data_IF_851784405146
#
_entry.id   IF_851784405146
#
_cell.length_a   1.000
_cell.length_b   1.000
_cell.length_c   1.000
_cell.angle_alpha   90.00
_cell.angle_beta   90.00
_cell.angle_gamma   90.00
#
_symmetry.space_group_name_H-M   'P 1'
#
loop_
_entity.id
_entity.type
_entity.pdbx_description
1 polymer ?
#
# COMPACT_ATOMS: atom_id res chain seq x y z
N UNK A 1 -1.71 -12.31 6.37
CA UNK A 1 -0.73 -13.42 5.87
C UNK A 1 -0.70 -13.01 4.38
N UNK A 2 0.90 -12.87 4.01
CA UNK A 2 1.68 -12.20 3.20
C UNK A 2 2.35 -13.54 2.36
N UNK A 3 1.81 -13.09 1.02
CA UNK A 3 2.26 -14.17 -0.06
C UNK A 3 3.14 -14.11 -0.51
N UNK A 4 4.21 -14.83 -0.30
CA UNK A 4 5.36 -15.78 -0.53
C UNK A 4 5.70 -16.03 -1.87
N UNK A 5 5.88 -15.53 -2.92
CA UNK A 5 5.78 -16.20 -4.28
C UNK A 5 7.43 -16.70 -4.74
N UNK A 6 7.61 -17.72 -4.60
CA UNK A 6 9.53 -18.25 -4.50
C UNK A 6 9.49 -18.51 -6.05
N UNK A 7 9.94 -18.17 -6.71
CA UNK A 7 10.52 -18.75 -8.69
C UNK A 7 11.50 -19.34 -8.13
N UNK A 8 11.91 -20.34 -8.28
CA UNK A 8 12.51 -21.48 -8.36
C UNK A 8 13.85 -21.19 -9.47
N UNK A 9 13.27 -20.47 -10.30
CA UNK A 9 14.89 -20.29 -10.91
C UNK A 9 15.62 -19.70 -10.78
N UNK A 10 15.39 -18.03 -9.52
CA UNK A 10 16.23 -17.34 -9.81
C UNK A 10 16.52 -17.50 -7.88
N UNK A 11 15.68 -17.91 -7.10
CA UNK A 11 15.37 -17.78 -5.99
C UNK A 11 16.65 -18.92 -4.78
N UNK A 12 17.31 -19.49 -5.90
CA UNK A 12 18.20 -20.43 -5.31
C UNK A 12 19.21 -19.71 -4.75
N UNK A 13 19.60 -18.27 -4.29
CA UNK A 13 20.74 -17.57 -4.20
C UNK A 13 20.14 -16.91 -3.27
N UNK A 14 18.84 -16.48 -3.12
CA UNK A 14 18.01 -15.35 -1.98
C UNK A 14 17.98 -16.25 -0.77
N UNK A 15 18.70 -15.77 0.55
CA UNK A 15 17.82 -15.89 1.66
C UNK A 15 16.65 -15.09 2.29
N UNK A 16 15.75 -15.95 2.73
CA UNK A 16 14.66 -16.23 3.04
C UNK A 16 14.95 -14.89 3.87
N UNK A 17 13.98 -13.60 4.09
CA UNK A 17 13.72 -12.89 5.12
C UNK A 17 12.88 -12.50 5.49
N UNK A 18 12.75 -12.76 7.26
CA UNK A 18 11.34 -12.49 7.35
C UNK A 18 11.36 -11.54 7.03
N UNK A 19 10.07 -10.92 6.80
CA UNK A 19 8.85 -10.19 6.53
C UNK A 19 7.90 -9.76 7.75
N UNK A 20 8.02 -8.57 8.48
CA UNK A 20 7.41 -8.11 9.72
C UNK A 20 6.12 -7.26 8.72
N UNK A 21 5.19 -8.18 8.59
CA UNK A 21 3.80 -7.66 7.89
C UNK A 21 2.98 -6.23 8.66
N UNK A 22 2.99 -6.61 10.26
CA UNK A 22 3.10 -5.58 11.06
C UNK A 22 3.37 -4.35 10.77
N UNK A 23 5.02 -4.54 10.95
CA UNK A 23 5.23 -3.62 10.54
C UNK A 23 5.40 -2.39 9.07
N UNK A 24 5.56 -3.88 7.98
CA UNK A 24 4.96 -2.46 6.76
C UNK A 24 3.60 -1.89 6.97
N UNK A 25 2.87 -2.72 7.28
CA UNK A 25 1.43 -1.88 7.42
C UNK A 25 1.11 -0.63 8.20
N UNK A 26 2.02 -0.59 9.10
CA UNK A 26 2.11 0.76 10.51
C UNK A 26 2.87 1.58 9.30
N UNK A 27 3.91 1.34 8.92
CA UNK A 27 5.11 2.24 7.62
C UNK A 27 3.32 2.51 6.83
N UNK A 28 3.04 1.95 6.18
CA UNK A 28 2.54 2.34 5.31
C UNK A 28 1.35 2.97 5.65
N UNK A 29 0.84 3.41 6.78
CA UNK A 29 -0.35 4.12 7.41
C UNK A 29 0.26 5.39 7.93
N UNK A 30 1.27 5.31 8.37
CA UNK A 30 2.18 6.40 9.20
C UNK A 30 2.11 7.42 8.06
N UNK A 31 3.05 6.84 6.52
CA UNK A 31 2.95 7.50 5.89
C UNK A 31 1.70 8.04 4.94
N UNK A 32 1.29 7.10 4.92
CA UNK A 32 -0.15 8.07 4.04
C UNK A 32 -0.90 8.62 5.04
N UNK A 33 -0.83 8.39 6.36
CA UNK A 33 -1.63 9.92 7.34
C UNK A 33 -0.80 11.25 6.90
N UNK A 34 0.12 11.22 6.61
CA UNK A 34 0.86 12.67 6.36
C UNK A 34 0.51 13.34 5.03
N UNK A 35 -0.24 12.58 4.30
CA UNK A 35 -0.82 13.30 2.89
C UNK A 35 -2.21 13.44 3.15
N UNK A 36 -2.32 14.87 2.92
CA UNK A 36 -3.66 15.32 3.31
C UNK A 36 -5.10 14.87 2.05
N UNK A 37 -6.33 14.68 2.86
CA UNK A 37 -7.26 13.99 1.59
C UNK A 37 -6.93 12.32 1.64
N UNK A 38 -5.97 11.56 2.20
CA UNK A 38 -5.96 10.38 2.18
C UNK A 38 -6.56 9.76 3.47
N UNK A 39 -7.77 9.45 2.99
CA UNK A 39 -8.81 8.79 4.78
C UNK A 39 -8.21 7.55 5.15
N UNK A 40 -7.36 6.32 4.35
CA UNK A 40 -7.17 5.34 4.67
C UNK A 40 -6.38 4.29 4.10
N UNK A 41 -6.09 3.40 4.48
CA UNK A 41 -5.00 2.43 3.90
C UNK A 41 -5.35 1.49 4.10
N UNK A 42 -5.89 0.30 2.60
CA UNK A 42 -6.07 -0.88 3.29
C UNK A 42 -5.73 -2.33 1.44
N UNK A 43 -5.98 -3.18 2.05
CA UNK A 43 -6.04 -3.90 0.78
C UNK A 43 -4.08 -3.93 0.78
N UNK A 44 -3.65 -4.09 2.29
CA UNK A 44 -2.02 -4.34 1.89
C UNK A 44 -2.17 -6.05 1.26
N UNK A 45 -1.13 -6.12 0.18
CA UNK A 45 -0.02 -6.81 -0.41
C UNK A 45 1.02 -7.40 -0.72
N UNK A 46 1.95 -8.25 0.05
CA UNK A 46 3.26 -7.72 0.17
C UNK A 46 3.89 -9.07 -0.83
N UNK A 47 4.92 -8.79 -1.39
CA UNK A 47 5.45 -9.88 -2.83
C UNK A 47 6.67 -9.78 -2.31
N UNK A 48 7.75 -10.70 -2.11
CA UNK A 48 8.79 -11.20 -1.97
C UNK A 48 9.32 -11.75 -3.34
N UNK A 49 10.17 -11.12 -4.30
CA UNK A 49 10.37 -11.67 -5.39
C UNK A 49 11.79 -11.26 -5.97
N UNK A 50 12.81 -12.26 -6.23
CA UNK A 50 13.95 -11.97 -6.82
C UNK A 50 15.01 -10.84 -5.62
N UNK A 51 14.68 -10.98 -4.42
CA UNK A 51 15.55 -10.76 -2.79
C UNK A 51 14.52 -9.00 -2.59
N UNK A 52 13.65 -8.58 -3.48
CA UNK A 52 12.82 -7.19 -3.38
C UNK A 52 11.52 -7.17 -3.15
N UNK A 53 11.02 -6.49 -2.08
CA UNK A 53 9.61 -6.04 -1.09
C UNK A 53 9.05 -5.43 -2.34
N UNK A 54 7.75 -6.06 -3.00
CA UNK A 54 6.68 -5.05 -3.34
C UNK A 54 5.54 -5.15 -2.72
N UNK A 55 5.21 -3.76 -2.93
CA UNK A 55 3.90 -3.97 -1.59
C UNK A 55 2.88 -3.22 -2.54
N UNK A 56 1.72 -3.71 -2.57
CA UNK A 56 0.53 -3.14 -3.01
C UNK A 56 -0.39 -2.88 -2.15
N UNK A 57 -1.64 -2.16 -2.53
CA UNK A 57 -2.17 -1.29 -1.55
C UNK A 57 -2.92 -0.37 -1.90
N UNK A 58 -4.23 -0.33 -1.57
CA UNK A 58 -5.79 0.98 -1.88
C UNK A 58 -5.54 2.00 -1.20
N UNK A 59 -5.59 3.20 -1.25
CA UNK A 59 -5.92 4.76 -0.03
C UNK A 59 -6.93 5.13 -0.52
N UNK A 60 -7.65 5.32 0.40
CA UNK A 60 -8.93 5.77 0.33
C UNK A 60 -9.17 7.35 0.51
N UNK A 61 -9.50 8.09 -0.62
CA UNK A 61 -10.08 9.25 -1.17
C UNK A 61 -11.21 9.61 -1.10
N UNK A 62 -11.42 11.02 -1.12
CA UNK A 62 -12.45 12.05 -1.16
C UNK A 62 -13.01 12.19 -2.39
N UNK A 63 -14.35 12.24 -2.61
CA UNK A 63 -14.52 12.81 -3.97
C UNK A 63 -14.19 14.24 -4.77
N UNK A 64 -13.64 15.29 -3.52
CA UNK A 64 -13.59 16.58 -4.38
C UNK A 64 -11.81 16.22 -4.72
N UNK A 65 -11.37 15.28 -4.80
CA UNK A 65 -9.99 14.98 -5.26
C UNK A 65 -10.28 14.77 -6.66
N UNK A 66 -9.12 15.70 -7.31
CA UNK A 66 -9.68 15.12 -8.81
C UNK A 66 -8.16 14.17 -9.45
N UNK A 67 -8.41 13.95 -10.98
CA UNK A 67 -7.75 12.19 -11.10
C UNK A 67 -6.10 12.59 -10.66
N UNK A 68 -5.62 14.53 -11.06
CA UNK A 68 -4.36 15.15 -11.15
C UNK A 68 -4.19 14.62 -10.07
N UNK A 69 -4.70 15.69 -8.62
CA UNK A 69 -4.45 15.32 -7.27
C UNK A 69 -4.28 13.60 -6.56
N UNK A 70 -4.91 12.72 -6.94
CA UNK A 70 -4.92 11.52 -6.80
C UNK A 70 -3.55 11.22 -7.22
N UNK A 71 -3.16 11.38 -8.50
CA UNK A 71 -1.94 11.00 -9.14
C UNK A 71 -1.03 11.20 -8.47
N UNK A 72 -0.98 12.67 -7.89
CA UNK A 72 0.09 13.61 -7.43
C UNK A 72 0.58 13.10 -5.84
N UNK A 73 -0.47 12.56 -5.00
CA UNK A 73 -0.68 12.51 -3.86
C UNK A 73 -0.38 10.27 -3.71
N UNK A 74 -0.17 9.81 -4.95
CA UNK A 74 0.01 8.83 -4.85
C UNK A 74 1.41 8.58 -5.44
N UNK A 75 1.66 9.07 -5.99
CA UNK A 75 3.65 9.51 -6.56
C UNK A 75 4.30 10.11 -4.98
N UNK A 76 3.60 11.00 -4.58
CA UNK A 76 4.43 11.54 -2.91
C UNK A 76 4.17 10.34 -2.14
N UNK A 77 3.59 9.44 -2.09
CA UNK A 77 3.36 8.08 -0.97
C UNK A 77 4.34 7.49 -1.26
N UNK A 78 4.19 6.77 -2.80
CA UNK A 78 5.64 5.96 -3.57
C UNK A 78 7.15 6.97 -3.23
N UNK A 79 7.19 8.03 -3.25
CA UNK A 79 8.50 8.51 -2.83
C UNK A 79 8.84 8.36 -1.40
N UNK A 80 7.90 8.51 -0.78
CA UNK A 80 8.23 8.35 0.68
C UNK A 80 8.65 7.05 1.22
N UNK A 81 7.76 6.07 0.83
CA UNK A 81 7.90 4.77 1.32
C UNK A 81 9.26 3.78 0.19
N UNK A 82 9.67 4.63 -0.78
CA UNK A 82 11.02 4.19 -1.04
C UNK A 82 12.04 4.93 -0.32
N UNK A 83 12.16 5.29 0.76
CA UNK A 83 13.25 5.77 2.11
C UNK A 83 13.34 4.31 2.92
N UNK A 84 12.24 3.82 2.86
CA UNK A 84 12.17 2.81 3.92
C UNK A 84 12.64 0.98 3.25
N UNK A 85 14.02 1.21 4.04
CA UNK A 85 15.09 -0.02 3.78
C UNK A 85 13.97 -1.36 3.32
N UNK A 86 12.79 -1.76 3.86
CA UNK A 86 12.21 -2.62 3.84
C UNK A 86 11.32 -2.60 2.89
N UNK A 87 11.06 -1.70 2.08
CA UNK A 87 10.47 -1.37 0.80
C UNK A 87 11.08 -1.05 -0.25
N UNK A 88 10.56 -1.52 -1.19
CA UNK A 88 11.65 -1.51 -2.46
C UNK A 88 10.88 -1.31 -3.61
N UNK A 89 9.53 -1.40 -3.66
CA UNK A 89 8.36 -0.85 -4.94
C UNK A 89 7.32 -0.95 -4.05
N UNK A 90 5.97 -0.16 -4.42
CA UNK A 90 4.96 0.29 -4.36
C UNK A 90 4.18 0.09 -5.36
N UNK A 91 2.93 -0.54 -5.42
CA UNK A 91 1.86 0.03 -6.18
C UNK A 91 1.00 0.56 -5.46
N UNK A 92 0.07 1.99 -5.77
CA UNK A 92 -1.21 2.48 -5.05
C UNK A 92 -2.60 2.43 -5.77
N UNK A 93 -3.05 1.99 -5.29
CA UNK A 93 -4.66 2.56 -5.90
C UNK A 93 -5.26 2.78 -4.84
N UNK A 94 -5.39 4.33 -6.12
CA UNK A 94 -6.88 5.23 -5.31
C UNK A 94 -8.60 4.79 -5.53
N UNK A 95 -9.00 4.60 -4.50
CA UNK A 95 -10.35 4.75 -4.13
C UNK A 95 -11.47 5.56 -3.81
N UNK A 96 -12.15 6.00 -3.99
CA UNK A 96 -12.82 6.58 -3.52
C UNK A 96 -13.65 5.94 -2.27
N UNK A 97 -13.52 6.67 -1.00
CA UNK A 97 -13.74 6.53 0.03
C UNK A 97 -15.70 6.50 -0.16
N UNK A 98 -16.48 5.29 0.03
CA UNK A 98 -17.84 5.81 0.04
C UNK A 98 -18.16 5.86 1.75
N UNK A 99 -18.50 7.23 1.44
CA UNK A 99 -19.16 8.27 2.82
C UNK A 99 -19.07 7.67 3.83
N UNK A 100 -18.43 7.59 5.42
CA UNK A 100 -18.58 6.49 6.50
C UNK A 100 -20.11 6.83 7.24
N UNK A 101 -21.11 7.35 5.96
CA UNK A 101 -22.03 7.57 6.46
C UNK A 101 -23.13 6.59 5.55
N UNK A 102 -22.86 5.89 5.01
CA UNK A 102 -23.19 5.21 3.46
C UNK A 102 -23.74 4.03 4.13
N UNK A 103 -23.36 3.45 5.01
CA UNK A 103 -23.68 1.92 5.76
C UNK A 103 -24.31 2.06 6.74
N UNK A 104 -25.17 3.32 7.05
CA UNK A 104 -26.34 3.21 7.23
C UNK A 104 -27.53 2.90 6.82
N UNK A 105 -27.59 3.32 5.32
CA UNK A 105 -28.42 2.77 4.56
C UNK A 105 -28.78 1.51 4.13
N UNK A 106 -27.85 0.65 4.33
CA UNK A 106 -28.19 -1.24 3.69
C UNK A 106 -28.67 -1.75 5.03
N UNK A 107 -29.46 -1.21 6.24
CA UNK A 107 -30.59 -2.10 7.22
C UNK A 107 -31.86 -0.92 6.66
N UNK A 108 -32.06 -2.09 5.67
CA UNK A 108 -34.03 -1.66 5.40
C UNK A 108 -33.75 -3.11 4.76
#
# INVERSE_FOLDING_TARGET
DALVHIDAEEDMYYKVRKIDRRQIEEHIAGHAAKIDKITGVSGVTIHYLGGKTLVEFDVGIDETVSIKQAREMALRLSDMLKQEKMIDNSVIRCRLTDDPHRDDLKRI
#
